data_IF_336933957309
#
_entry.id   IF_336933957309
#
_cell.length_a   1.000
_cell.length_b   1.000
_cell.length_c   1.000
_cell.angle_alpha   90.00
_cell.angle_beta   90.00
_cell.angle_gamma   90.00
#
_symmetry.space_group_name_H-M   'P 1'
#
loop_
_entity.id
_entity.type
_entity.pdbx_description
1 polymer ?
#
# COMPACT_ATOMS: atom_id res chain seq x y z
N UNK A 1 -24.58 -7.35 -11.58
CA UNK A 1 -25.03 -6.03 -10.80
C UNK A 1 -23.97 -5.29 -11.76
N UNK A 2 -23.71 -4.43 -12.16
CA UNK A 2 -22.44 -3.70 -13.11
C UNK A 2 -22.52 -2.18 -11.70
N UNK A 3 -22.89 -2.11 -10.55
CA UNK A 3 -22.36 -0.96 -9.95
C UNK A 3 -22.27 -1.30 -8.86
N UNK A 4 -21.33 -2.59 -8.11
CA UNK A 4 -21.47 -3.12 -6.79
C UNK A 4 -20.26 -2.40 -6.33
N UNK A 5 -19.18 -2.39 -7.68
CA UNK A 5 -17.82 -1.67 -6.73
C UNK A 5 -18.13 0.08 -6.16
N UNK A 6 -19.34 0.76 -6.97
CA UNK A 6 -19.52 2.31 -6.37
C UNK A 6 -20.53 1.81 -4.99
N UNK A 7 -21.25 0.84 -5.08
CA UNK A 7 -22.30 1.21 -3.93
C UNK A 7 -21.27 0.79 -2.87
N UNK A 8 -20.80 -0.13 -2.25
CA UNK A 8 -19.44 -0.55 -1.52
C UNK A 8 -18.47 1.06 -0.72
N UNK A 9 -18.76 2.08 -1.84
CA UNK A 9 -17.98 3.32 -1.32
C UNK A 9 -18.87 4.02 -0.13
N UNK A 10 -19.98 3.33 0.08
CA UNK A 10 -21.24 3.49 1.38
C UNK A 10 -21.07 2.40 2.13
N UNK A 11 -20.06 1.55 2.22
CA UNK A 11 -20.29 0.42 2.69
C UNK A 11 -21.21 0.33 4.65
N UNK A 12 -20.29 1.29 5.20
CA UNK A 12 -21.23 1.81 6.49
C UNK A 12 -22.83 2.01 6.65
N UNK A 13 -23.70 3.12 5.78
CA UNK A 13 -24.72 3.56 5.36
C UNK A 13 -24.99 1.86 4.77
N UNK A 14 -24.67 1.30 4.15
CA UNK A 14 -25.90 -0.05 3.86
C UNK A 14 -25.74 -0.84 4.70
N UNK A 15 -24.37 -1.01 5.53
CA UNK A 15 -24.76 -1.79 6.77
C UNK A 15 -25.87 -1.63 8.00
N UNK A 16 -25.83 0.08 8.32
CA UNK A 16 -26.32 0.35 9.16
C UNK A 16 -28.08 0.79 8.92
N UNK A 17 -27.81 1.11 7.44
CA UNK A 17 -29.69 0.78 6.88
C UNK A 17 -30.07 -0.83 7.00
N UNK A 18 -29.24 -1.27 6.38
CA UNK A 18 -30.00 -3.21 6.44
C UNK A 18 -30.17 -3.45 8.29
N UNK A 19 -29.39 -2.71 9.36
CA UNK A 19 -29.13 -3.22 10.47
C UNK A 19 -28.79 -4.73 10.23
N UNK A 20 -27.20 -4.83 9.84
CA UNK A 20 -26.59 -6.01 9.14
C UNK A 20 -26.07 -6.64 10.85
N UNK A 21 -26.04 -6.10 11.75
CA UNK A 21 -26.25 -7.07 13.39
C UNK A 21 -27.22 -7.84 13.35
N UNK A 22 -28.28 -7.09 13.33
CA UNK A 22 -29.89 -7.81 13.32
C UNK A 22 -30.20 -8.49 12.31
N UNK A 23 -29.46 -8.53 10.79
CA UNK A 23 -29.64 -9.71 9.73
C UNK A 23 -28.36 -11.13 10.53
N UNK A 24 -27.58 -10.60 11.11
CA UNK A 24 -26.85 -11.47 11.50
C UNK A 24 -27.46 -12.84 12.23
N UNK A 25 -27.71 -11.87 13.17
CA UNK A 25 -28.83 -12.43 14.41
C UNK A 25 -29.84 -13.59 13.79
N UNK A 26 -30.53 -12.80 13.24
CA UNK A 26 -31.35 -13.09 12.23
C UNK A 26 -31.46 -14.88 11.51
N UNK A 27 -30.09 -14.44 10.85
CA UNK A 27 -30.12 -15.59 10.00
C UNK A 27 -28.41 -15.60 9.78
N UNK A 28 -27.72 -16.48 10.98
CA UNK A 28 -26.26 -16.63 10.95
C UNK A 28 -25.95 -17.52 10.19
N UNK A 29 -26.64 -18.87 9.54
CA UNK A 29 -26.78 -19.98 8.67
C UNK A 29 -26.34 -18.99 7.25
N UNK A 30 -27.06 -17.81 6.86
CA UNK A 30 -27.24 -17.78 5.39
C UNK A 30 -25.27 -17.40 5.25
N UNK A 31 -25.33 -17.88 3.46
CA UNK A 31 -23.81 -17.70 3.48
C UNK A 31 -23.71 -16.53 2.54
N UNK A 32 -24.47 -16.37 2.29
CA UNK A 32 -24.64 -14.99 1.00
C UNK A 32 -24.89 -13.68 1.92
N UNK A 33 -25.24 -13.62 3.18
CA UNK A 33 -25.21 -12.73 4.16
C UNK A 33 -23.80 -12.81 5.12
N UNK A 34 -23.39 -13.71 4.93
CA UNK A 34 -21.63 -14.01 5.21
C UNK A 34 -20.63 -13.09 4.84
N UNK A 35 -21.01 -13.61 3.08
CA UNK A 35 -19.99 -12.85 2.09
C UNK A 35 -20.10 -11.85 2.27
N UNK A 36 -21.25 -10.98 1.99
CA UNK A 36 -21.66 -9.31 2.40
C UNK A 36 -21.17 -8.69 3.07
N UNK A 37 -21.19 -9.52 4.35
CA UNK A 37 -20.65 -8.72 5.32
C UNK A 37 -19.40 -8.52 5.55
N UNK A 38 -18.77 -9.62 5.26
CA UNK A 38 -17.63 -9.33 5.06
C UNK A 38 -16.75 -8.64 4.04
N UNK A 39 -17.81 -8.47 2.76
CA UNK A 39 -16.93 -7.68 1.62
C UNK A 39 -17.56 -5.91 2.53
N UNK A 40 -18.42 -5.98 2.72
CA UNK A 40 -18.88 -4.54 3.99
C UNK A 40 -17.66 -4.02 4.80
N UNK A 41 -17.36 -4.90 5.46
CA UNK A 41 -16.36 -4.84 6.61
C UNK A 41 -15.02 -4.43 5.99
N UNK A 42 -14.50 -5.33 4.84
CA UNK A 42 -13.33 -5.06 4.60
C UNK A 42 -13.36 -3.54 4.12
N UNK A 43 -14.43 -3.25 2.90
CA UNK A 43 -14.37 -1.81 2.79
C UNK A 43 -14.76 -0.99 3.31
N UNK A 44 -15.54 -1.23 4.56
CA UNK A 44 -15.21 -0.37 5.56
C UNK A 44 -13.77 -0.19 6.41
N UNK A 45 -13.03 -1.07 6.47
CA UNK A 45 -11.87 -1.07 7.07
C UNK A 45 -10.25 -0.37 6.13
N UNK A 46 -10.91 -0.33 4.60
CA UNK A 46 -10.08 0.31 3.79
C UNK A 46 -9.66 1.95 3.81
N UNK A 47 -8.60 2.48 3.76
CA UNK A 47 -8.50 3.75 4.19
C UNK A 47 -8.06 4.52 2.38
N UNK A 48 -9.22 4.16 1.73
CA UNK A 48 -8.84 4.88 0.40
C UNK A 48 -8.83 6.51 0.03
N UNK A 49 -9.81 7.20 0.74
CA UNK A 49 -10.59 8.26 0.46
C UNK A 49 -10.40 9.20 1.74
N UNK A 50 -10.94 8.83 2.92
CA UNK A 50 -11.05 9.05 4.08
C UNK A 50 -10.88 8.44 5.51
N UNK A 51 -11.19 8.59 6.57
CA UNK A 51 -11.07 7.66 7.71
C UNK A 51 -11.65 6.92 7.96
N UNK A 52 -11.21 5.57 8.03
CA UNK A 52 -11.80 4.16 7.64
C UNK A 52 -12.83 3.73 8.63
N UNK A 53 -14.15 3.92 8.15
CA UNK A 53 -15.71 3.84 8.26
C UNK A 53 -15.87 3.00 9.18
N UNK A 54 -14.71 1.72 9.74
CA UNK A 54 -15.43 0.63 10.59
C UNK A 54 -15.00 1.16 11.66
N UNK A 55 -14.15 2.09 12.48
CA UNK A 55 -14.01 2.85 13.70
C UNK A 55 -15.20 3.85 13.75
N UNK A 56 -16.20 4.29 12.83
CA UNK A 56 -17.29 4.63 13.26
C UNK A 56 -18.76 3.69 13.31
N UNK A 57 -18.28 2.28 12.73
CA UNK A 57 -19.45 1.89 12.61
C UNK A 57 -19.58 1.05 14.15
N UNK A 58 -20.36 1.26 15.18
CA UNK A 58 -20.64 1.32 16.38
C UNK A 58 -20.89 -0.76 16.18
N UNK A 59 -21.52 -1.30 15.91
CA UNK A 59 -21.81 -2.82 15.94
C UNK A 59 -19.96 -3.61 15.35
N UNK A 60 -19.59 -2.84 14.85
CA UNK A 60 -18.54 -3.62 13.98
C UNK A 60 -17.62 -4.86 14.98
N UNK A 61 -17.31 -4.64 16.21
CA UNK A 61 -16.83 -5.43 16.81
C UNK A 61 -18.17 -7.11 17.12
N UNK A 62 -19.01 -6.88 17.59
CA UNK A 62 -20.07 -7.84 17.23
C UNK A 62 -20.05 -8.60 15.65
N UNK A 63 -20.40 -7.75 14.55
CA UNK A 63 -20.49 -8.23 13.42
C UNK A 63 -19.20 -9.10 12.83
N UNK A 64 -18.22 -9.03 13.41
CA UNK A 64 -16.63 -9.43 13.14
C UNK A 64 -16.64 -10.42 13.83
N UNK A 65 -17.32 -10.66 15.28
CA UNK A 65 -17.38 -12.27 16.06
C UNK A 65 -18.23 -12.87 15.11
N UNK A 66 -19.73 -12.56 14.71
CA UNK A 66 -20.55 -13.38 14.56
C UNK A 66 -20.18 -13.54 13.03
N UNK A 67 -19.43 -13.21 11.84
CA UNK A 67 -18.54 -13.51 10.57
C UNK A 67 -17.53 -14.40 11.17
N UNK A 68 -16.99 -13.98 12.03
CA UNK A 68 -15.82 -15.27 12.22
C UNK A 68 -16.70 -16.46 13.14
N UNK A 69 -17.18 -16.52 13.90
CA UNK A 69 -17.91 -17.89 14.25
C UNK A 69 -18.73 -18.82 12.94
N UNK A 70 -19.25 -18.16 11.79
CA UNK A 70 -19.99 -19.00 11.29
C UNK A 70 -18.82 -18.79 9.91
N UNK A 71 -17.69 -18.37 9.70
CA UNK A 71 -16.67 -18.81 8.70
C UNK A 71 -16.41 -19.94 7.77
N UNK A 72 -16.54 -21.34 8.94
CA UNK A 72 -16.63 -22.35 7.96
C UNK A 72 -17.89 -22.59 7.30
N UNK A 73 -19.13 -21.83 7.13
CA UNK A 73 -19.69 -22.65 6.61
C UNK A 73 -19.68 -22.02 5.08
N UNK A 74 -18.78 -20.49 4.92
CA UNK A 74 -18.29 -19.85 3.72
C UNK A 74 -18.14 -21.11 2.98
N UNK A 75 -18.31 -21.72 1.49
CA UNK A 75 -17.33 -22.80 0.84
C UNK A 75 -16.39 -22.16 0.22
N UNK A 76 -15.26 -23.06 0.54
CA UNK A 76 -14.04 -22.80 0.62
C UNK A 76 -13.59 -22.22 -0.90
N UNK A 77 -13.77 -21.72 -1.55
CA UNK A 77 -13.69 -21.02 -3.02
C UNK A 77 -12.41 -20.03 -2.67
N UNK A 78 -11.56 -19.35 -3.52
CA UNK A 78 -10.36 -18.69 -3.77
C UNK A 78 -11.21 -17.22 -3.53
N UNK A 79 -12.17 -17.24 -3.88
CA UNK A 79 -12.51 -15.87 -3.73
C UNK A 79 -13.12 -15.49 -2.32
N UNK A 80 -13.95 -16.72 -1.65
CA UNK A 80 -13.90 -16.12 0.08
C UNK A 80 -13.06 -16.33 0.86
N UNK A 81 -12.05 -17.16 0.62
CA UNK A 81 -10.44 -17.74 1.08
C UNK A 81 -10.03 -16.38 1.53
N UNK A 82 -10.13 -15.30 0.21
CA UNK A 82 -9.26 -14.15 0.07
C UNK A 82 -10.00 -12.98 0.71
N UNK A 83 -11.52 -13.01 0.50
CA UNK A 83 -12.17 -12.35 1.69
C UNK A 83 -11.52 -12.25 2.84
N UNK A 84 -12.21 -13.66 3.50
CA UNK A 84 -11.69 -13.88 5.13
C UNK A 84 -10.00 -13.69 5.49
N UNK A 85 -9.11 -13.99 4.43
CA UNK A 85 -7.68 -13.37 4.43
C UNK A 85 -7.38 -11.86 4.72
N UNK A 86 -7.98 -11.32 3.43
CA UNK A 86 -8.58 -9.57 4.01
C UNK A 86 -8.74 -8.76 5.18
N UNK A 87 -10.25 -10.03 6.12
CA UNK A 87 -10.53 -9.44 7.12
C UNK A 87 -9.61 -10.04 8.63
N UNK A 88 -8.44 -10.89 7.77
CA UNK A 88 -7.45 -11.25 9.65
C UNK A 88 -6.23 -10.36 8.52
N UNK A 89 -5.89 -9.84 7.89
CA UNK A 89 -5.04 -8.27 7.89
C UNK A 89 -6.06 -7.65 8.52
N UNK A 90 -6.66 -7.54 8.27
CA UNK A 90 -7.55 -5.91 8.93
C UNK A 90 -7.50 -6.17 11.00
N UNK A 91 -7.74 -7.15 10.78
CA UNK A 91 -7.83 -7.62 12.72
C UNK A 91 -6.36 -7.85 12.91
N UNK A 92 -5.14 -8.05 11.77
CA UNK A 92 -3.91 -8.19 12.67
C UNK A 92 -3.38 -6.63 12.65
N UNK A 93 -2.98 -5.76 11.61
CA UNK A 93 -2.09 -4.53 11.35
C UNK A 93 -3.51 -3.42 10.74
N UNK A 94 -4.28 -3.94 10.55
CA UNK A 94 -5.54 -2.33 9.79
C UNK A 94 -6.17 -1.93 10.88
N UNK A 95 -7.23 -0.93 11.03
CA UNK A 95 -8.08 -0.34 11.02
C UNK A 95 -8.91 -0.87 12.24
N UNK A 96 -8.85 -2.27 11.87
CA UNK A 96 -9.83 -2.84 12.56
C UNK A 96 -9.37 -3.52 14.11
N UNK A 97 -7.82 -3.16 14.43
CA UNK A 97 -7.86 -3.02 15.18
C UNK A 97 -7.76 -2.39 16.52
N UNK A 98 -7.93 -0.72 15.88
CA UNK A 98 -8.55 0.32 17.11
C UNK A 98 -9.81 0.13 17.74
N UNK A 99 -10.39 -0.84 17.25
CA UNK A 99 -11.67 -1.08 17.61
C UNK A 99 -11.45 -1.73 19.11
N UNK A 100 -12.55 -0.85 20.16
CA UNK A 100 -12.00 -1.57 21.66
C UNK A 100 -12.51 -2.87 21.99
N UNK A 101 -11.25 -3.79 21.37
CA UNK A 101 -11.22 -5.03 21.75
C UNK A 101 -11.20 -5.05 23.27
N UNK A 102 -11.97 -6.68 23.80
CA UNK A 102 -11.79 -6.75 25.31
C UNK A 102 -10.40 -7.59 25.03
N UNK A 103 -9.30 -7.64 26.18
CA UNK A 103 -7.82 -8.32 26.10
C UNK A 103 -8.15 -10.01 25.65
N UNK A 104 -7.00 -9.95 24.82
CA UNK A 104 -7.35 -11.46 23.87
C UNK A 104 -8.39 -11.66 23.12
N UNK A 105 -9.17 -10.97 22.47
CA UNK A 105 -10.70 -11.04 22.04
C UNK A 105 -10.45 -11.22 20.65
N UNK A 106 -9.57 -9.97 20.15
CA UNK A 106 -9.22 -10.22 19.02
C UNK A 106 -7.90 -11.12 18.16
N UNK A 107 -7.32 -12.02 19.58
CA UNK A 107 -6.26 -12.81 18.84
C UNK A 107 -7.47 -14.26 18.80
N UNK A 108 -8.19 -13.84 19.35
CA UNK A 108 -8.70 -15.56 19.63
C UNK A 108 -9.82 -15.31 18.41
N UNK A 109 -9.97 -14.06 17.33
CA UNK A 109 -10.73 -14.15 16.30
C UNK A 109 -10.02 -15.05 14.82
N UNK A 110 -8.47 -14.33 15.16
CA UNK A 110 -7.01 -14.24 14.25
C UNK A 110 -6.96 -15.79 14.07
N UNK A 111 -6.93 -16.60 15.97
CA UNK A 111 -6.33 -18.15 15.80
C UNK A 111 -7.50 -18.81 14.79
N UNK A 112 -9.17 -18.38 14.92
CA UNK A 112 -10.57 -19.33 14.46
C UNK A 112 -10.27 -19.25 12.81
N UNK A 113 -9.51 -18.02 12.45
CA UNK A 113 -9.58 -17.63 10.46
C UNK A 113 -8.31 -18.57 10.30
N UNK A 114 -7.42 -18.67 11.01
CA UNK A 114 -6.15 -19.78 11.28
C UNK A 114 -6.39 -21.09 10.96
N UNK A 115 -7.52 -21.70 11.73
CA UNK A 115 -7.90 -22.68 11.25
C UNK A 115 -8.71 -23.52 10.54
N UNK A 116 -9.32 -22.35 9.85
CA UNK A 116 -10.18 -22.69 8.70
C UNK A 116 -9.24 -23.12 7.56
N UNK A 117 -10.08 -24.56 6.97
CA UNK A 117 -9.21 -25.32 6.03
C UNK A 117 -8.98 -24.18 4.78
N UNK A 118 -7.91 -23.95 4.56
CA UNK A 118 -7.63 -23.44 3.07
C UNK A 118 -7.82 -24.95 2.32
N UNK A 119 -8.54 -24.52 0.79
CA UNK A 119 -8.62 -24.93 0.07
C UNK A 119 -6.78 -24.71 -0.44
N UNK A 120 -6.18 -25.29 -0.78
CA UNK A 120 -4.74 -25.27 -1.50
C UNK A 120 -4.87 -25.44 -2.92
N UNK A 121 -5.02 -24.37 -3.47
CA UNK A 121 -5.46 -24.53 -4.73
C UNK A 121 -4.81 -25.55 -5.57
N UNK A 122 -5.68 -26.03 -6.76
CA UNK A 122 -5.40 -26.78 -7.62
C UNK A 122 -4.28 -25.91 -8.45
N UNK A 123 -3.28 -26.71 -8.97
CA UNK A 123 -2.07 -26.85 -9.99
C UNK A 123 -2.17 -25.01 -10.22
N UNK A 124 -1.41 -23.92 -10.44
CA UNK A 124 -0.97 -23.04 -10.69
C UNK A 124 -2.08 -22.28 -11.91
N UNK A 125 -3.08 -21.84 -11.97
CA UNK A 125 -3.60 -21.27 -12.90
C UNK A 125 -2.93 -20.14 -13.20
N UNK A 126 -1.79 -19.87 -14.45
CA UNK A 126 -1.35 -18.37 -15.15
C UNK A 126 -2.37 -17.94 -15.08
N UNK A 127 -1.63 -15.99 -14.24
CA UNK A 127 -2.32 -15.27 -14.53
C UNK A 127 -3.61 -15.03 -13.18
N UNK A 128 -4.05 -15.99 -12.39
CA UNK A 128 -4.80 -16.01 -11.07
C UNK A 128 -4.26 -15.26 -10.07
N UNK A 129 -4.19 -14.16 -10.31
CA UNK A 129 -3.68 -12.86 -9.04
C UNK A 129 -4.18 -12.93 -8.20
N UNK A 130 -5.59 -13.65 -7.60
CA UNK A 130 -5.87 -13.97 -6.27
C UNK A 130 -5.22 -14.87 -5.60
N UNK A 131 -5.33 -16.05 -6.36
CA UNK A 131 -4.44 -17.28 -5.67
C UNK A 131 -3.14 -16.66 -5.37
N UNK A 132 -2.50 -16.31 -6.47
CA UNK A 132 -0.88 -15.80 -6.28
C UNK A 132 -0.77 -14.41 -4.51
N UNK A 133 -2.53 -13.92 -4.62
CA UNK A 133 -2.01 -12.62 -3.64
C UNK A 133 -1.94 -13.43 -2.32
N UNK A 134 -3.44 -14.90 -2.21
CA UNK A 134 -3.60 -15.69 -0.99
C UNK A 134 -1.92 -16.07 -0.69
N UNK A 135 -1.54 -16.86 -1.70
CA UNK A 135 -0.10 -17.46 -0.95
C UNK A 135 0.93 -16.38 -0.66
N UNK A 136 1.26 -16.12 -1.21
CA UNK A 136 1.83 -15.04 -0.20
C UNK A 136 1.62 -14.52 0.99
N UNK A 137 0.53 -13.85 1.30
CA UNK A 137 -0.01 -13.08 2.26
C UNK A 137 -0.98 -14.36 3.43
N UNK A 138 -0.88 -15.42 2.84
CA UNK A 138 -1.45 -15.97 4.08
C UNK A 138 -1.41 -16.36 5.13
N UNK A 139 0.32 -16.31 5.37
CA UNK A 139 0.50 -16.61 6.58
C UNK A 139 1.25 -15.78 7.51
N UNK A 140 1.06 -14.36 6.85
CA UNK A 140 1.76 -13.12 7.54
C UNK A 140 0.35 -12.20 8.64
N UNK A 141 -0.89 -12.34 8.44
CA UNK A 141 -1.81 -12.36 10.01
C UNK A 141 -1.70 -13.01 10.92
N UNK A 142 -1.17 -14.20 10.57
CA UNK A 142 -1.66 -15.41 11.70
C UNK A 142 -0.12 -15.35 12.29
N UNK A 143 1.06 -15.08 11.60
CA UNK A 143 2.09 -14.70 12.74
C UNK A 143 2.38 -14.43 14.04
N UNK A 144 3.04 -15.23 14.45
CA UNK A 144 3.44 -14.97 16.21
C UNK A 144 4.47 -14.38 16.19
N UNK A 145 4.80 -13.70 17.04
CA UNK A 145 5.87 -12.84 17.49
C UNK A 145 5.57 -12.75 19.13
N UNK A 146 7.06 -13.15 19.47
CA UNK A 146 6.72 -13.22 21.14
C UNK A 146 6.71 -11.81 22.17
N UNK A 147 6.47 -12.00 23.26
CA UNK A 147 5.73 -11.14 23.71
C UNK A 147 7.13 -10.44 24.22
N UNK A 148 7.38 -9.21 24.14
CA UNK A 148 8.79 -8.86 25.16
C UNK A 148 8.12 -7.31 26.00
N UNK A 149 8.67 -6.70 26.86
CA UNK A 149 8.66 -5.65 28.07
C UNK A 149 9.00 -4.43 27.76
N UNK A 150 8.89 -3.84 25.83
CA UNK A 150 9.04 -2.54 25.41
C UNK A 150 8.26 -2.22 24.71
N UNK A 151 8.11 -0.97 23.63
CA UNK A 151 7.15 -0.34 23.25
C UNK A 151 7.75 -1.23 21.52
N UNK A 152 7.14 -2.28 21.38
CA UNK A 152 7.24 -2.92 19.85
C UNK A 152 6.95 -2.32 18.71
N UNK A 153 8.25 -1.86 18.10
CA UNK A 153 8.21 -1.21 16.87
C UNK A 153 7.92 -2.64 15.88
N UNK A 154 7.13 -2.48 15.14
CA UNK A 154 6.80 -3.40 14.14
C UNK A 154 6.80 -2.53 12.69
N UNK A 155 7.27 -3.02 11.33
CA UNK A 155 6.81 -2.64 9.73
C UNK A 155 6.25 -4.27 9.38
N UNK A 156 5.16 -3.28 8.54
CA UNK A 156 4.19 -4.36 7.90
C UNK A 156 3.91 -4.24 6.59
N UNK A 157 4.64 -4.62 5.39
CA UNK A 157 4.28 -4.14 4.17
C UNK A 157 2.89 -4.85 3.52
N UNK A 158 1.60 -4.75 3.40
CA UNK A 158 0.41 -5.18 3.27
C UNK A 158 -0.11 -4.99 1.68
N UNK A 159 0.06 -5.65 1.20
CA UNK A 159 -0.86 -6.34 -0.49
C UNK A 159 -1.96 -6.25 0.16
N UNK A 160 -3.07 -5.30 -0.21
CA UNK A 160 -4.09 -4.80 0.74
C UNK A 160 -5.57 -5.72 0.42
N UNK A 161 -5.17 -6.47 -0.56
CA UNK A 161 -5.73 -7.29 -1.82
C UNK A 161 -5.75 -7.98 -3.18
N UNK A 162 -6.22 -9.28 -3.16
CA UNK A 162 -6.40 -9.76 -4.67
C UNK A 162 -6.51 -9.05 -5.67
N UNK A 163 -7.19 -7.89 -5.89
CA UNK A 163 -8.16 -6.83 -6.93
C UNK A 163 -7.15 -5.61 -6.57
N UNK A 164 -6.07 -5.45 -5.68
CA UNK A 164 -5.83 -4.12 -5.07
C UNK A 164 -4.06 -3.87 -5.77
N UNK A 165 -3.71 -3.57 -6.64
CA UNK A 165 -2.10 -3.15 -6.88
C UNK A 165 -1.52 -2.29 -5.52
N UNK A 166 -2.39 -2.06 -4.14
CA UNK A 166 -1.57 -1.26 -3.74
C UNK A 166 -1.18 -2.02 -2.64
N UNK A 167 0.20 -2.04 -2.23
CA UNK A 167 0.42 -1.70 -1.37
C UNK A 167 1.05 -0.59 -0.34
N UNK A 168 0.83 -1.21 0.92
CA UNK A 168 0.85 -0.24 1.92
C UNK A 168 1.79 -0.40 3.13
N UNK A 169 2.77 0.44 3.39
CA UNK A 169 3.68 -0.04 4.61
C UNK A 169 2.75 0.45 6.31
N UNK A 170 2.26 -0.28 6.84
CA UNK A 170 1.75 -0.49 8.16
C UNK A 170 2.46 -0.42 9.32
N UNK A 171 2.47 0.45 10.57
CA UNK A 171 3.76 0.90 11.38
C UNK A 171 2.63 0.18 12.45
N UNK A 172 3.07 -0.72 13.50
CA UNK A 172 2.56 -1.16 14.57
C UNK A 172 3.58 -0.65 15.63
N UNK A 173 2.93 -0.16 16.64
CA UNK A 173 3.79 0.64 18.07
C UNK A 173 3.03 -0.39 18.96
N UNK A 174 3.35 -1.46 20.00
CA UNK A 174 2.60 -2.37 20.79
C UNK A 174 1.46 -3.37 19.87
N UNK A 175 1.70 -3.56 18.94
CA UNK A 175 0.61 -4.01 18.25
C UNK A 175 -0.65 -3.45 17.56
N UNK A 176 -0.60 -1.80 18.01
CA UNK A 176 -1.20 -1.30 17.68
C UNK A 176 -1.19 -0.41 16.48
N UNK A 177 -2.05 -0.07 14.99
CA UNK A 177 -1.43 0.17 13.95
C UNK A 177 -1.29 1.90 14.20
N UNK A 178 -0.16 3.15 14.30
CA UNK A 178 -0.21 4.29 14.22
C UNK A 178 -0.39 4.64 13.52
N UNK A 179 -0.35 4.45 11.94
CA UNK A 179 -1.34 5.57 11.18
C UNK A 179 -2.86 6.07 11.04
N UNK A 180 -3.92 4.53 11.33
CA UNK A 180 -4.90 4.80 11.24
C UNK A 180 -5.29 5.52 12.78
N UNK A 181 -4.93 5.15 13.63
CA UNK A 181 -4.65 6.10 14.71
C UNK A 181 -4.39 7.66 14.61
N UNK A 182 -3.32 8.29 13.93
CA UNK A 182 -2.78 9.59 13.57
C UNK A 182 -2.98 9.72 12.46
N UNK A 183 -3.82 9.45 11.57
CA UNK A 183 -3.90 10.35 9.70
C UNK A 183 -4.78 9.61 9.07
N UNK A 184 -6.14 10.23 9.09
CA UNK A 184 -7.52 9.40 8.60
C UNK A 184 -8.09 10.28 7.43
N UNK A 185 -7.18 10.39 6.44
CA UNK A 185 -6.76 10.92 4.99
C UNK A 185 -6.11 10.00 4.05
N UNK A 186 -5.88 8.96 4.27
CA UNK A 186 -4.53 7.73 3.33
C UNK A 186 -4.39 6.86 4.02
N UNK A 187 -3.74 6.18 3.51
CA UNK A 187 -2.93 5.12 3.82
C UNK A 187 -1.68 5.03 4.02
N UNK A 188 -0.87 4.29 4.51
CA UNK A 188 0.48 4.22 4.83
C UNK A 188 1.27 4.53 3.72
N UNK A 189 2.32 5.43 3.52
CA UNK A 189 3.69 5.29 2.28
C UNK A 189 3.75 4.51 1.55
N UNK A 190 3.78 3.67 0.40
CA UNK A 190 4.19 2.22 0.02
C UNK A 190 5.67 1.74 0.73
N UNK A 191 5.97 0.72 0.58
CA UNK A 191 7.29 0.40 1.31
C UNK A 191 8.67 0.85 0.44
N UNK A 192 8.18 1.45 -1.49
CA UNK A 192 9.46 2.14 -1.97
C UNK A 192 9.45 3.35 -1.72
N UNK A 193 8.90 4.14 -0.99
CA UNK A 193 9.04 5.30 -0.31
C UNK A 193 9.99 4.73 1.30
N UNK A 194 8.97 4.54 1.94
CA UNK A 194 9.30 4.28 3.54
C UNK A 194 10.49 3.31 3.92
N UNK A 195 10.91 2.38 2.92
CA UNK A 195 11.74 0.97 3.41
C UNK A 195 12.74 1.05 2.38
N UNK A 196 12.67 1.08 0.99
CA UNK A 196 13.56 0.92 -0.04
C UNK A 196 14.40 2.23 0.10
N UNK A 197 14.16 3.47 0.08
CA UNK A 197 15.44 4.60 0.48
C UNK A 197 15.69 5.02 1.51
N UNK A 198 15.54 3.85 2.25
CA UNK A 198 15.68 3.84 3.84
C UNK A 198 15.16 4.63 4.98
N UNK A 199 14.10 5.61 4.45
CA UNK A 199 13.28 7.09 5.23
C UNK A 199 13.26 6.34 6.72
N UNK A 200 12.77 4.86 6.51
CA UNK A 200 13.19 4.37 8.28
C UNK A 200 14.48 4.24 9.39
N UNK A 201 15.26 4.55 8.74
CA UNK A 201 17.06 4.18 9.08
C UNK A 201 17.13 5.52 10.34
N UNK A 202 17.14 5.17 11.24
CA UNK A 202 18.08 6.37 12.70
C UNK A 202 19.47 6.58 11.84
N UNK A 203 19.74 7.76 11.89
CA UNK A 203 21.16 8.23 11.48
C UNK A 203 21.44 9.20 12.83
N UNK A 204 22.49 9.52 12.88
CA UNK A 204 22.84 10.53 13.86
C UNK A 204 22.55 11.86 13.42
N UNK A 205 22.27 11.73 12.01
CA UNK A 205 20.68 13.75 11.66
C UNK A 205 19.74 13.57 12.04
N UNK A 206 19.28 14.28 12.44
CA UNK A 206 17.67 14.08 12.86
C UNK A 206 16.70 14.44 10.72
N UNK A 207 16.08 13.69 10.63
CA UNK A 207 15.54 13.54 9.58
C UNK A 207 13.87 13.54 9.56
N UNK A 208 13.80 14.21 9.07
CA UNK A 208 11.92 14.20 8.78
C UNK A 208 11.82 13.10 7.90
N UNK A 209 10.54 12.53 7.97
CA UNK A 209 9.97 11.61 7.05
C UNK A 209 8.37 11.64 7.03
N UNK A 210 8.07 11.25 5.89
CA UNK A 210 6.30 11.09 5.24
C UNK A 210 6.13 9.87 5.67
N UNK A 211 5.03 9.75 6.67
CA UNK A 211 5.06 8.20 6.32
C UNK A 211 3.68 7.97 5.94
N UNK A 212 3.11 8.85 5.84
CA UNK A 212 0.89 8.76 4.71
C UNK A 212 1.23 10.31 4.04
N UNK A 213 0.49 10.22 3.00
CA UNK A 213 0.22 11.34 2.30
C UNK A 213 -1.79 10.80 1.93
N UNK A 214 -2.21 11.59 2.24
CA UNK A 214 -3.69 11.90 1.85
C UNK A 214 -3.82 11.37 0.74
N UNK A 215 -5.14 10.27 0.04
CA UNK A 215 -5.37 9.72 -0.89
C UNK A 215 -5.50 10.86 -2.74
N UNK A 216 -5.82 11.85 -1.96
CA UNK A 216 -5.77 12.93 -2.97
C UNK A 216 -4.39 13.87 -3.20
N UNK A 217 -4.17 14.34 -2.53
CA UNK A 217 -2.26 15.11 -2.45
C UNK A 217 -2.01 15.63 -0.92
N UNK A 218 -0.82 15.71 -1.05
CA UNK A 218 -0.35 16.36 0.37
C UNK A 218 -0.75 17.88 0.38
N UNK A 219 -1.14 17.89 -0.71
CA UNK A 219 -1.46 19.89 -1.12
C UNK A 219 -3.09 20.13 -0.36
N UNK A 220 -3.85 19.15 -0.63
CA UNK A 220 -5.21 18.92 -0.74
C UNK A 220 -5.77 18.58 0.96
N UNK A 221 -5.36 17.52 1.53
CA UNK A 221 -5.98 17.20 2.97
C UNK A 221 -4.80 16.84 3.88
N UNK A 222 -3.10 17.07 3.52
CA UNK A 222 -2.00 17.32 4.31
C UNK A 222 -1.19 15.90 4.15
N UNK A 223 -0.22 15.43 5.17
CA UNK A 223 0.62 14.15 5.05
C UNK A 223 0.84 14.62 6.38
N UNK A 224 1.12 12.63 7.36
CA UNK A 224 1.67 12.54 8.31
C UNK A 224 3.28 12.74 7.88
N UNK A 225 3.97 13.16 9.00
CA UNK A 225 5.25 13.18 9.07
C UNK A 225 5.79 13.05 10.84
N UNK A 226 6.91 12.59 10.66
CA UNK A 226 7.53 12.61 11.87
C UNK A 226 8.92 12.91 11.74
N UNK A 227 9.64 12.83 12.73
CA UNK A 227 11.22 13.14 12.69
C UNK A 227 11.80 12.33 13.61
N UNK A 228 12.71 11.07 12.80
CA UNK A 228 13.42 10.39 13.66
C UNK A 228 15.10 10.60 13.65
N UNK A 229 15.63 10.28 14.92
CA UNK A 229 16.59 10.79 15.02
C UNK A 229 17.26 9.31 16.35
N UNK A 230 18.53 9.24 15.82
CA UNK A 230 19.37 8.86 16.88
C UNK A 230 19.51 9.37 18.42
N UNK A 231 19.19 8.65 19.36
CA UNK A 231 19.70 9.02 20.23
C UNK A 231 20.43 8.05 21.40
N UNK A 232 21.96 8.10 21.15
CA UNK A 232 22.43 7.05 22.46
C UNK A 232 22.17 5.63 21.41
N UNK A 233 21.31 4.77 22.36
CA UNK A 233 21.24 3.53 22.86
C UNK A 233 19.52 3.37 22.51
N UNK A 234 19.00 4.73 22.02
CA UNK A 234 17.60 4.60 21.38
C UNK A 234 17.24 5.55 20.35
N UNK A 235 16.16 4.82 19.46
CA UNK A 235 16.02 5.47 18.38
C UNK A 235 14.19 6.74 18.91
N UNK A 236 14.20 7.59 18.79
CA UNK A 236 13.21 8.64 19.33
C UNK A 236 11.99 9.12 17.82
N UNK A 237 11.21 8.81 17.66
CA UNK A 237 9.78 9.37 17.21
C UNK A 237 9.19 10.61 17.95
N UNK A 238 9.74 11.92 17.08
CA UNK A 238 8.67 13.13 17.84
C UNK A 238 8.46 14.19 16.66
N UNK A 239 8.21 15.38 16.68
CA UNK A 239 8.60 16.33 15.81
C UNK A 239 7.13 16.19 15.08
N UNK A 240 6.22 15.51 15.02
CA UNK A 240 4.95 15.19 14.64
C UNK A 240 4.36 16.25 13.79
N UNK A 241 3.94 16.07 12.54
CA UNK A 241 2.86 17.09 11.85
C UNK A 241 1.82 16.56 11.01
N UNK A 242 0.76 17.00 11.03
CA UNK A 242 -0.63 16.47 10.03
C UNK A 242 -1.18 15.25 11.03
N UNK A 243 -0.76 15.10 12.06
CA UNK A 243 -1.62 14.46 13.23
C UNK A 243 -2.99 14.91 13.62
N UNK A 244 -3.77 13.78 13.43
CA UNK A 244 -5.17 14.46 13.74
C UNK A 244 -5.22 14.09 14.96
N UNK A 245 -5.54 15.78 15.53
CA UNK A 245 -6.41 15.81 16.94
C UNK A 245 -4.33 16.00 17.41
N UNK A 246 -4.46 15.71 18.72
CA UNK A 246 -3.26 16.25 19.53
C UNK A 246 -2.16 15.66 19.15
N UNK A 247 -0.45 15.79 19.26
CA UNK A 247 0.50 15.35 18.51
C UNK A 247 0.43 14.28 19.42
N UNK A 248 0.83 13.21 18.90
CA UNK A 248 1.29 12.22 20.28
C UNK A 248 2.87 12.19 21.08
N UNK A 249 3.16 11.75 22.12
CA UNK A 249 4.39 11.87 22.65
C UNK A 249 5.58 11.48 21.80
N UNK A 250 6.60 11.81 22.16
CA UNK A 250 7.86 10.86 21.48
C UNK A 250 7.99 9.48 21.71
N UNK A 251 7.93 8.94 21.06
CA UNK A 251 8.36 7.30 20.79
C UNK A 251 9.54 6.66 21.11
N UNK A 252 10.02 6.55 21.95
CA UNK A 252 11.58 5.61 22.21
C UNK A 252 11.49 4.15 22.21
N UNK A 253 12.41 3.93 21.54
CA UNK A 253 12.54 2.13 20.72
C UNK A 253 14.14 1.59 20.90
N UNK A 254 14.28 0.69 21.48
CA UNK A 254 15.81 0.22 21.37
C UNK A 254 16.18 0.37 20.24
N UNK A 255 17.22 1.07 20.29
CA UNK A 255 18.50 0.83 18.86
C UNK A 255 18.40 0.28 18.08
N UNK A 256 18.55 -1.06 18.83
CA UNK A 256 19.29 -2.64 18.34
C UNK A 256 18.07 -3.26 18.37
N UNK A 257 16.80 -3.18 18.92
CA UNK A 257 15.52 -3.83 18.66
C UNK A 257 14.84 -3.15 16.80
N UNK A 258 15.03 -2.15 16.69
CA UNK A 258 14.26 -1.05 15.78
C UNK A 258 15.41 -1.38 14.81
N UNK A 259 16.80 -1.45 14.49
CA UNK A 259 17.68 -1.52 13.59
C UNK A 259 17.63 -3.34 13.08
N UNK A 260 17.04 -3.89 13.68
CA UNK A 260 16.90 -5.71 13.26
C UNK A 260 15.48 -5.59 12.41
N UNK A 261 14.58 -4.70 13.03
CA UNK A 261 13.33 -4.81 12.48
C UNK A 261 13.31 -3.94 11.18
N UNK A 262 13.94 -3.04 10.95
CA UNK A 262 14.25 -2.29 9.76
C UNK A 262 14.84 -3.01 8.63
N UNK A 263 15.94 -3.71 9.32
CA UNK A 263 16.86 -4.79 8.77
C UNK A 263 15.92 -6.01 8.02
N UNK A 264 14.95 -6.24 8.92
CA UNK A 264 14.11 -7.12 8.31
C UNK A 264 13.12 -7.32 7.76
N UNK A 265 12.52 -5.69 7.84
CA UNK A 265 11.63 -5.25 6.72
C UNK A 265 12.14 -5.00 5.22
N UNK A 266 13.38 -4.62 5.11
CA UNK A 266 13.91 -4.36 3.62
C UNK A 266 14.27 -5.76 2.92
N UNK A 267 14.45 -6.98 4.01
CA UNK A 267 14.94 -7.86 3.61
C UNK A 267 13.50 -8.68 3.25
N UNK A 268 12.42 -8.22 3.37
CA UNK A 268 11.16 -8.87 3.55
C UNK A 268 10.80 -8.29 2.43
N UNK A 269 10.30 -9.65 1.27
CA UNK A 269 10.13 -9.75 -0.15
C UNK A 269 8.87 -10.30 -0.29
N UNK A 270 7.70 -10.56 0.85
CA UNK A 270 6.42 -11.39 0.61
C UNK A 270 5.27 -10.67 0.25
N UNK A 271 5.64 -9.26 0.06
CA UNK A 271 4.80 -8.50 -0.34
C UNK A 271 4.65 -8.03 -1.85
N UNK A 272 6.35 -8.86 -2.42
CA UNK A 272 6.39 -8.04 -3.87
C UNK A 272 6.40 -9.67 -4.82
N UNK A 273 5.57 -9.44 -5.98
CA UNK A 273 5.04 -10.34 -7.03
C UNK A 273 6.39 -9.66 -8.29
N UNK A 274 6.55 -10.35 -9.06
CA UNK A 274 7.80 -10.52 -10.18
C UNK A 274 7.78 -8.94 -10.68
N UNK A 275 6.76 -8.27 -11.62
CA UNK A 275 6.67 -7.42 -12.27
C UNK A 275 6.89 -6.30 -11.18
N UNK A 276 6.61 -5.54 -9.81
CA UNK A 276 6.69 -5.44 -8.35
C UNK A 276 8.81 -5.29 -7.88
N UNK A 277 9.09 -6.38 -8.25
CA UNK A 277 10.29 -6.77 -7.80
C UNK A 277 11.23 -5.83 -8.91
N UNK A 278 11.29 -6.46 -10.48
CA UNK A 278 11.42 -5.49 -11.11
C UNK A 278 11.58 -3.98 -11.31
N UNK A 279 10.44 -3.63 -10.96
CA UNK A 279 10.01 -1.93 -10.35
C UNK A 279 11.07 -1.60 -9.35
N UNK A 280 11.44 -2.35 -8.61
CA UNK A 280 12.02 -1.58 -7.20
C UNK A 280 13.96 -1.89 -7.71
N UNK A 281 13.92 -2.75 -8.15
CA UNK A 281 15.12 -2.57 -8.52
C UNK A 281 15.87 -1.89 -9.97
N UNK A 282 14.95 -1.59 -10.61
CA UNK A 282 15.29 -0.64 -11.37
C UNK A 282 15.35 1.11 -10.68
N UNK A 283 13.82 1.08 -9.66
CA UNK A 283 14.14 2.31 -8.89
C UNK A 283 15.47 2.38 -8.54
N UNK A 284 15.91 1.62 -7.35
CA UNK A 284 17.60 1.44 -6.80
C UNK A 284 18.21 1.49 -7.95
N UNK A 285 18.41 0.57 -8.44
CA UNK A 285 19.35 1.17 -9.80
C UNK A 285 19.52 2.77 -10.34
N UNK A 286 18.22 3.07 -10.76
CA UNK A 286 18.43 4.61 -10.92
C UNK A 286 19.21 5.43 -9.63
N UNK A 287 18.41 5.59 -8.63
CA UNK A 287 18.65 6.08 -7.27
C UNK A 287 20.40 5.92 -7.31
N UNK A 288 21.21 4.67 -7.43
CA UNK A 288 22.40 4.77 -6.95
C UNK A 288 23.20 5.44 -8.52
N UNK A 289 22.77 5.43 -9.48
CA UNK A 289 23.55 6.05 -10.55
C UNK A 289 22.68 6.84 -11.45
N UNK A 290 22.46 8.10 -10.82
CA UNK A 290 21.63 9.02 -11.49
C UNK A 290 21.85 9.63 -13.05
N UNK A 291 23.29 9.30 -12.81
CA UNK A 291 24.20 9.87 -14.09
C UNK A 291 23.42 8.92 -15.52
N UNK A 292 22.43 8.36 -15.24
CA UNK A 292 22.19 7.16 -16.23
C UNK A 292 20.73 8.12 -17.03
N UNK A 293 20.14 8.34 -16.47
CA UNK A 293 19.06 9.42 -16.33
C UNK A 293 19.50 11.08 -16.98
N UNK A 294 20.42 11.85 -16.23
CA UNK A 294 21.05 13.02 -16.49
C UNK A 294 21.70 13.18 -17.44
N UNK A 295 22.50 12.45 -17.88
CA UNK A 295 23.23 11.98 -18.98
C UNK A 295 21.74 12.63 -20.75
N UNK A 296 20.71 12.19 -20.46
CA UNK A 296 19.39 12.44 -21.21
C UNK A 296 18.39 13.20 -20.98
N UNK A 297 19.13 14.11 -20.10
CA UNK A 297 17.85 15.28 -19.51
C UNK A 297 16.61 15.07 -18.95
N UNK A 298 17.17 13.82 -18.10
CA UNK A 298 15.90 12.63 -17.69
C UNK A 298 15.82 13.16 -15.86
N UNK A 299 15.20 13.10 -15.33
CA UNK A 299 14.84 12.60 -13.96
C UNK A 299 13.75 11.30 -13.72
N UNK A 300 13.72 10.80 -12.85
CA UNK A 300 12.49 9.72 -12.48
C UNK A 300 11.75 10.12 -11.29
N UNK A 301 10.48 9.91 -11.88
CA UNK A 301 9.29 10.65 -10.98
C UNK A 301 9.01 9.03 -10.03
N UNK A 302 8.03 8.23 -10.88
CA UNK A 302 8.12 6.78 -10.16
C UNK A 302 8.30 5.96 -10.93
N UNK A 303 8.58 4.56 -10.29
CA UNK A 303 8.82 3.32 -11.04
C UNK A 303 8.40 2.16 -9.76
N UNK A 304 6.93 1.82 -10.52
CA UNK A 304 6.29 0.83 -9.62
C UNK A 304 5.32 -0.34 -11.20
N UNK A 305 4.50 -0.20 -10.70
CA UNK A 305 3.50 -1.25 -11.56
C UNK A 305 2.10 -0.31 -11.53
N UNK A 306 1.77 -0.86 -13.12
CA UNK A 306 0.57 -0.46 -13.30
C UNK A 306 -0.97 -0.79 -12.44
N UNK A 307 -1.85 -0.13 -12.10
CA UNK A 307 -3.13 0.00 -11.85
C UNK A 307 -4.11 -1.17 -11.87
N UNK A 308 -4.24 -1.14 -13.44
CA UNK A 308 -4.90 -1.84 -13.65
C UNK A 308 -4.27 -3.10 -14.24
N UNK A 309 -2.83 -3.32 -14.55
CA UNK A 309 -2.04 -4.17 -14.84
C UNK A 309 -0.55 -4.50 -13.94
N UNK A 310 -1.11 -5.23 -12.97
CA UNK A 310 -0.14 -5.23 -11.67
C UNK A 310 1.21 -5.83 -12.07
N UNK A 311 1.22 -7.00 -12.85
CA UNK A 311 2.25 -7.79 -13.88
C UNK A 311 3.19 -6.38 -14.67
N UNK A 312 2.35 -5.64 -15.42
CA UNK A 312 3.20 -4.57 -16.00
C UNK A 312 4.04 -3.51 -14.76
N UNK A 313 5.22 -3.93 -15.21
CA UNK A 313 6.47 -2.91 -14.54
C UNK A 313 6.32 -1.50 -15.38
N UNK A 314 5.87 -0.50 -14.50
CA UNK A 314 6.11 0.71 -15.37
C UNK A 314 7.04 1.65 -14.73
N UNK A 315 7.86 2.86 -15.45
CA UNK A 315 8.32 3.78 -14.83
C UNK A 315 8.11 4.92 -15.81
N UNK A 316 8.05 6.45 -14.46
CA UNK A 316 7.44 7.74 -15.18
C UNK A 316 8.61 8.61 -14.98
N UNK A 317 9.24 8.39 -16.39
CA UNK A 317 10.60 9.96 -15.98
C UNK A 317 9.68 11.22 -17.12
N UNK A 318 10.32 12.37 -16.17
CA UNK A 318 10.59 13.64 -16.32
C UNK A 318 11.12 14.44 -17.20
N UNK A 319 10.48 15.29 -18.36
CA UNK A 319 11.75 15.87 -18.63
C UNK A 319 11.26 17.05 -18.23
N UNK A 320 12.65 18.16 -17.33
CA UNK A 320 12.52 19.54 -17.60
C UNK A 320 13.30 20.25 -18.67
N UNK A 321 12.14 21.31 -19.18
CA UNK A 321 12.51 21.98 -20.45
C UNK A 321 13.72 22.98 -19.52
N UNK A 322 15.46 23.22 -20.70
CA UNK A 322 16.06 24.04 -20.07
C UNK A 322 15.89 25.49 -19.67
N UNK A 323 16.59 26.29 -19.25
CA UNK A 323 16.69 27.87 -18.60
C UNK A 323 15.12 27.83 -17.88
N UNK A 324 14.24 27.12 -17.39
CA UNK A 324 13.53 27.48 -16.65
C UNK A 324 12.33 27.97 -17.16
N UNK A 325 12.39 27.52 -18.07
CA UNK A 325 11.30 28.04 -18.91
C UNK A 325 9.47 27.99 -18.18
N UNK A 326 8.68 28.39 -17.73
CA UNK A 326 7.34 28.33 -17.58
C UNK A 326 6.40 28.33 -18.20
N UNK A 327 4.74 27.68 -17.86
CA UNK A 327 3.98 27.97 -18.55
C UNK A 327 3.52 29.19 -18.02
N UNK A 328 2.10 29.87 -18.22
CA UNK A 328 1.01 31.15 -18.18
C UNK A 328 0.77 31.57 -16.67
N UNK A 329 1.55 30.28 -16.02
CA UNK A 329 0.70 30.50 -14.65
C UNK A 329 2.30 29.94 -13.93
N UNK A 330 3.29 30.60 -14.22
CA UNK A 330 4.74 30.21 -13.55
C UNK A 330 5.04 29.06 -13.13
N UNK A 331 4.32 27.94 -13.49
CA UNK A 331 4.64 26.29 -13.54
C UNK A 331 6.27 26.14 -14.44
N UNK A 332 6.82 25.37 -14.13
CA UNK A 332 8.57 24.73 -14.87
C UNK A 332 7.63 23.80 -15.56
N UNK A 333 7.91 24.40 -17.37
CA UNK A 333 7.49 23.58 -18.50
C UNK A 333 7.86 22.07 -17.81
N UNK A 334 7.44 21.10 -18.41
CA UNK A 334 7.92 19.93 -18.03
C UNK A 334 7.02 18.28 -18.85
N UNK A 335 7.65 17.34 -19.35
CA UNK A 335 7.05 16.60 -19.93
C UNK A 335 7.58 15.45 -19.31
N UNK A 336 6.03 14.40 -19.35
CA UNK A 336 6.41 13.18 -18.72
C UNK A 336 5.93 11.76 -19.66
N UNK A 337 6.62 10.84 -19.32
CA UNK A 337 7.15 10.01 -20.47
C UNK A 337 6.65 8.52 -19.74
N UNK A 338 5.86 7.90 -19.98
CA UNK A 338 5.61 6.58 -19.44
C UNK A 338 6.21 4.94 -20.11
N UNK A 339 7.13 4.19 -19.52
CA UNK A 339 7.81 2.93 -20.21
C UNK A 339 7.08 2.69 -19.21
N UNK A 340 6.31 1.50 -20.06
CA UNK A 340 5.60 0.21 -19.70
C UNK A 340 6.99 -1.26 -20.28
N UNK A 341 7.30 -1.95 -19.31
CA UNK A 341 8.19 -2.74 -19.45
C UNK A 341 7.04 -4.50 -18.83
N UNK A 342 6.59 -4.99 -20.40
CA UNK A 342 6.37 -6.16 -19.87
C UNK A 342 6.54 -7.33 -19.45
N UNK A 343 6.01 -8.30 -18.99
CA UNK A 343 6.69 -9.99 -18.66
C UNK A 343 6.77 -10.28 -19.62
N UNK A 344 8.33 -10.86 -19.72
CA UNK A 344 8.70 -11.95 -20.50
C UNK A 344 9.17 -13.33 -19.98
N UNK A 345 8.46 -13.46 -19.04
CA UNK A 345 8.59 -14.78 -18.27
C UNK A 345 10.16 -14.81 -17.43
N UNK A 346 10.88 -13.66 -18.06
CA UNK A 346 12.44 -14.22 -17.29
C UNK A 346 12.46 -13.44 -15.96
N UNK A 347 13.78 -13.53 -15.07
CA UNK A 347 13.63 -13.08 -13.78
C UNK A 347 14.07 -11.68 -13.39
N UNK A 348 13.04 -11.09 -12.23
CA UNK A 348 12.71 -9.79 -12.36
C UNK A 348 14.44 -9.40 -12.56
N UNK A 349 15.46 -9.81 -11.99
CA UNK A 349 16.75 -9.43 -11.97
C UNK A 349 17.53 -9.11 -13.00
N UNK A 350 17.21 -9.88 -14.57
CA UNK A 350 17.56 -9.81 -15.70
C UNK A 350 16.91 -8.65 -16.26
N UNK A 351 15.58 -8.66 -15.94
CA UNK A 351 14.42 -7.77 -16.48
C UNK A 351 14.89 -6.15 -15.85
N UNK A 352 15.47 -6.34 -14.71
CA UNK A 352 15.73 -4.73 -13.82
C UNK A 352 17.15 -4.37 -15.03
N UNK A 353 18.00 -5.73 -15.17
CA UNK A 353 19.27 -5.22 -15.64
C UNK A 353 19.39 -4.72 -17.22
N UNK A 354 18.35 -5.49 -17.91
CA UNK A 354 17.91 -5.10 -19.69
C UNK A 354 17.33 -3.84 -19.42
N UNK A 355 16.23 -3.35 -18.88
CA UNK A 355 15.75 -2.38 -18.37
C UNK A 355 17.01 -1.24 -18.01
N UNK A 356 17.61 -1.21 -17.14
CA UNK A 356 18.95 -0.05 -16.84
C UNK A 356 19.72 -0.42 -18.20
N UNK A 357 20.33 -1.15 -18.74
CA UNK A 357 20.96 -1.59 -19.74
C UNK A 357 20.73 -0.83 -20.91
N UNK A 358 19.15 -0.66 -21.19
CA UNK A 358 18.58 -0.01 -22.52
C UNK A 358 18.72 1.51 -22.21
N UNK A 359 18.65 1.94 -21.15
CA UNK A 359 19.12 3.40 -20.85
C UNK A 359 20.09 3.73 -21.31
N UNK A 360 21.23 3.20 -20.94
CA UNK A 360 22.49 3.12 -21.34
C UNK A 360 23.06 3.46 -22.47
N UNK A 361 22.06 2.92 -23.26
CA UNK A 361 22.44 2.70 -24.94
C UNK A 361 21.25 3.59 -25.75
N UNK A 362 20.67 4.34 -24.91
CA UNK A 362 19.12 4.78 -25.71
C UNK A 362 18.23 5.73 -25.14
N UNK A 363 18.20 6.87 -26.02
CA UNK A 363 17.39 7.60 -25.11
C UNK A 363 16.14 7.20 -24.95
N UNK A 364 15.46 7.58 -23.36
CA UNK A 364 14.53 6.76 -22.96
C UNK A 364 13.26 7.60 -23.33
N UNK A 365 13.44 8.77 -24.19
CA UNK A 365 12.12 9.63 -25.28
C UNK A 365 12.13 8.60 -26.19
N UNK A 366 13.06 8.07 -26.64
CA UNK A 366 12.85 7.29 -28.42
C UNK A 366 11.96 5.44 -27.76
N UNK A 367 11.50 5.06 -26.75
CA UNK A 367 11.01 4.21 -26.24
C UNK A 367 9.97 4.04 -25.21
N UNK A 368 10.39 5.79 -24.66
CA UNK A 368 8.86 5.64 -23.50
C UNK A 368 8.18 6.53 -24.07
N UNK A 369 6.61 6.68 -23.89
CA UNK A 369 5.41 7.21 -24.56
C UNK A 369 5.41 8.75 -23.75
N UNK A 370 5.07 9.68 -24.37
CA UNK A 370 4.98 10.78 -23.60
C UNK A 370 3.15 10.85 -23.44
N UNK A 371 2.84 11.06 -21.70
CA UNK A 371 1.44 10.53 -21.30
C UNK A 371 0.94 11.88 -20.75
N UNK A 372 1.85 12.73 -20.33
CA UNK A 372 1.67 14.24 -19.76
C UNK A 372 1.98 15.34 -19.57
N UNK A 373 2.05 16.58 -20.06
CA UNK A 373 3.09 17.34 -19.84
C UNK A 373 2.48 18.84 -20.33
N UNK A 374 3.25 19.97 -20.87
CA UNK A 374 3.07 21.09 -21.81
C UNK A 374 2.95 20.62 -23.00
N UNK A 375 1.66 20.90 -23.56
CA UNK A 375 1.61 20.94 -24.75
C UNK A 375 2.39 21.65 -25.95
N UNK A 376 2.67 23.10 -25.38
CA UNK A 376 3.98 24.03 -25.88
C UNK A 376 4.77 23.52 -26.25
N UNK A 377 5.89 23.03 -25.00
CA UNK A 377 6.71 22.34 -25.16
C UNK A 377 6.76 20.69 -25.77
N UNK A 378 5.78 20.14 -25.39
CA UNK A 378 5.88 18.76 -26.65
C UNK A 378 5.61 19.47 -27.78
N UNK A 379 4.94 20.21 -28.33
CA UNK A 379 4.91 20.60 -30.14
C UNK A 379 6.01 21.28 -30.61
N UNK A 380 7.23 21.66 -29.56
CA UNK A 380 8.53 22.39 -30.30
C UNK A 380 9.40 21.77 -30.11
N UNK A 381 9.16 20.23 -29.48
CA UNK A 381 10.10 19.79 -29.37
C UNK A 381 9.62 18.26 -30.28
N UNK A 382 8.73 18.52 -31.32
CA UNK A 382 7.99 17.45 -32.33
C UNK A 382 7.71 16.12 -31.42
N UNK A 383 7.04 16.15 -30.44
CA UNK A 383 6.02 14.88 -29.73
C UNK A 383 4.91 14.77 -30.16
N UNK A 384 4.39 13.92 -30.48
CA UNK A 384 2.86 13.29 -30.70
C UNK A 384 2.47 12.86 -29.20
N UNK A 385 1.22 12.86 -28.80
CA UNK A 385 0.13 12.61 -27.83
C UNK A 385 0.29 10.94 -28.01
N UNK A 386 0.30 10.29 -26.79
CA UNK A 386 0.20 9.13 -26.99
C UNK A 386 -1.66 8.84 -27.12
N UNK A 387 -2.42 9.69 -26.57
CA UNK A 387 -3.65 9.54 -27.12
C UNK A 387 -4.35 10.28 -28.05
N UNK A 388 -3.56 10.96 -28.67
CA UNK A 388 -4.19 12.06 -30.00
C UNK A 388 -4.87 13.13 -29.49
N UNK A 389 -5.08 13.07 -28.03
CA UNK A 389 -5.70 14.62 -27.49
C UNK A 389 -4.80 15.56 -26.95
N UNK A 390 -4.32 16.57 -27.57
CA UNK A 390 -3.44 17.44 -27.24
C UNK A 390 -3.73 17.51 -25.13
N UNK A 391 -3.10 17.55 -24.39
CA UNK A 391 -3.90 17.90 -22.70
C UNK A 391 -3.43 19.25 -22.76
N UNK A 392 -4.27 20.13 -23.15
CA UNK A 392 -4.24 21.00 -21.74
C UNK A 392 -5.28 20.92 -20.16
N UNK A 393 -4.10 20.82 -19.25
CA UNK A 393 -4.82 21.26 -17.96
C UNK A 393 -3.79 21.66 -17.28
#
# INVERSE_FOLDING_TARGET
MPDEPRALLFARRIAEAADLRGLLRAHPEDAGLLVLTARLLHHMAAQRDHRSAILDYLPARSVYEALVRHADRLPPTPEHQSLLLSIALDLHSGPAVLLNWRPGRRRALLDALDRLPAEVAREPVPDDRRAEWFRRTRDLPFARTAAGGRPRWEVVAVHTGASSPTVETRILVDGLPLLPALFDKGPGNPPELLIDTGGLRAGPEPREVQLAEASCTEGCCGALYVTIRRDGGEVVWDGWRGAVGPPPPAYRFDAAAYDAEVDRAEKDESWCWPARRTARLIAAGLRERPELLRRWDLGVTWVGTDVREPHTTVARLVFSAPDGAEDRHGQPLRLYFEWRLPDDGSPPEERAAAALERIVRSDPKGFARLHRGSSELAASLGYSWADGAGQDT
#
